data_IF_431905171031
#
_entry.id   IF_431905171031
#
_cell.length_a   1.000
_cell.length_b   1.000
_cell.length_c   1.000
_cell.angle_alpha   90.00
_cell.angle_beta   90.00
_cell.angle_gamma   90.00
#
_symmetry.space_group_name_H-M   'P 1'
#
loop_
_entity.id
_entity.type
_entity.pdbx_description
1 polymer ?
#
# COMPACT_ATOMS: atom_id res chain seq x y z
N UNK A 1 23.56 10.48 -15.64
CA UNK A 1 22.95 11.07 -14.73
C UNK A 1 21.36 10.25 -15.54
N UNK A 2 20.33 10.17 -14.58
CA UNK A 2 18.89 9.75 -15.05
C UNK A 2 17.91 11.28 -15.26
N UNK A 3 17.28 11.22 -15.88
CA UNK A 3 16.22 12.81 -15.47
C UNK A 3 15.08 12.54 -16.21
N UNK A 4 14.38 13.09 -15.19
CA UNK A 4 12.48 12.93 -15.92
C UNK A 4 12.96 14.13 -16.36
N UNK A 5 11.94 14.65 -17.77
CA UNK A 5 11.43 15.51 -18.47
C UNK A 5 10.39 15.21 -19.37
N UNK A 6 9.82 16.69 -19.94
CA UNK A 6 8.72 16.31 -20.74
C UNK A 6 9.70 16.84 -22.22
N UNK A 7 8.52 15.69 -22.95
CA UNK A 7 8.85 15.83 -24.21
C UNK A 7 8.07 16.37 -25.30
N UNK A 8 7.60 17.49 -25.09
CA UNK A 8 6.46 18.15 -25.55
C UNK A 8 5.14 17.27 -25.41
N UNK A 9 5.03 16.01 -25.22
CA UNK A 9 3.79 15.01 -25.53
C UNK A 9 3.79 14.48 -24.14
N UNK A 10 5.16 13.92 -23.44
CA UNK A 10 4.39 12.70 -22.40
C UNK A 10 6.32 13.38 -21.47
N UNK A 11 5.77 12.15 -20.28
CA UNK A 11 6.96 12.70 -19.01
C UNK A 11 7.99 11.29 -19.63
N UNK A 12 9.67 11.64 -19.68
CA UNK A 12 10.23 10.79 -20.30
C UNK A 12 11.15 10.48 -19.21
N UNK A 13 11.71 9.46 -18.80
CA UNK A 13 12.70 9.11 -18.07
C UNK A 13 13.71 8.46 -18.52
N UNK A 14 15.04 9.11 -18.92
CA UNK A 14 15.82 8.68 -19.53
C UNK A 14 17.46 8.58 -19.45
N UNK A 15 18.52 8.58 -19.52
CA UNK A 15 20.21 8.48 -18.99
C UNK A 15 20.31 9.43 -19.91
N UNK A 16 21.08 10.47 -19.32
CA UNK A 16 22.10 11.42 -20.02
C UNK A 16 23.18 10.82 -20.19
N UNK A 17 23.65 11.23 -21.50
CA UNK A 17 24.62 10.55 -22.09
C UNK A 17 25.71 11.44 -22.54
N UNK A 18 25.48 12.57 -22.65
CA UNK A 18 26.16 13.71 -22.93
C UNK A 18 25.39 15.18 -22.70
N UNK A 19 26.83 16.31 -22.53
CA UNK A 19 25.88 17.52 -22.31
C UNK A 19 26.29 18.52 -22.71
N UNK A 20 25.81 19.36 -23.74
CA UNK A 20 25.97 19.96 -24.77
C UNK A 20 25.92 21.58 -24.02
N UNK A 21 27.28 22.62 -24.34
CA UNK A 21 26.54 24.25 -23.82
C UNK A 21 26.82 25.18 -24.84
N UNK A 22 25.52 25.72 -25.16
CA UNK A 22 25.46 26.58 -26.55
C UNK A 22 24.95 28.01 -25.81
N UNK A 23 26.09 28.69 -25.84
CA UNK A 23 25.77 30.36 -25.80
C UNK A 23 25.78 30.04 -23.78
N UNK A 24 24.80 30.38 -23.19
CA UNK A 24 24.76 30.40 -22.24
C UNK A 24 23.48 29.41 -21.13
N UNK A 25 22.82 27.96 -22.85
CA UNK A 25 21.93 27.25 -22.59
C UNK A 25 22.91 26.03 -22.55
N UNK A 26 22.39 25.19 -21.44
CA UNK A 26 22.87 23.83 -21.36
C UNK A 26 21.36 22.99 -22.18
N UNK A 27 21.97 21.77 -22.79
CA UNK A 27 21.10 20.72 -23.59
C UNK A 27 22.05 19.37 -23.19
N UNK A 28 20.77 18.72 -22.52
CA UNK A 28 21.04 17.27 -22.41
C UNK A 28 20.92 16.13 -23.39
N UNK A 29 22.05 15.39 -23.98
CA UNK A 29 21.51 14.32 -24.64
C UNK A 29 21.38 13.32 -24.40
N UNK A 30 20.41 12.51 -24.14
CA UNK A 30 19.77 11.59 -23.63
C UNK A 30 19.49 9.62 -24.22
N UNK A 31 19.36 9.68 -23.42
CA UNK A 31 19.10 7.75 -24.47
C UNK A 31 18.03 7.14 -23.55
N UNK A 32 17.70 6.35 -23.61
CA UNK A 32 16.61 5.31 -23.11
C UNK A 32 17.79 3.77 -23.00
N UNK A 33 17.91 3.25 -21.92
CA UNK A 33 18.43 2.41 -21.70
C UNK A 33 18.57 1.28 -21.99
N UNK A 34 17.37 0.75 -22.87
CA UNK A 34 17.17 -0.13 -24.05
C UNK A 34 17.30 0.03 -25.77
N UNK A 35 17.56 1.30 -25.68
CA UNK A 35 17.67 1.95 -27.29
C UNK A 35 19.14 1.83 -27.55
N UNK A 36 19.22 1.29 -28.74
CA UNK A 36 20.61 0.97 -29.68
C UNK A 36 21.14 2.88 -29.60
N UNK A 37 20.43 4.14 -30.39
CA UNK A 37 20.89 4.96 -30.42
C UNK A 37 20.22 6.19 -29.71
N UNK A 38 21.27 7.57 -29.02
CA UNK A 38 20.12 8.03 -28.78
C UNK A 38 19.62 9.08 -28.98
N UNK A 39 18.27 9.80 -28.31
CA UNK A 39 17.04 10.23 -28.48
C UNK A 39 17.87 11.29 -29.76
N UNK A 40 16.39 11.54 -30.78
CA UNK A 40 17.06 12.73 -31.72
C UNK A 40 16.92 14.18 -31.14
N UNK A 41 16.25 14.55 -30.47
CA UNK A 41 16.11 16.10 -29.73
C UNK A 41 16.99 15.83 -28.37
N UNK A 42 17.85 16.70 -28.55
CA UNK A 42 18.30 17.28 -27.43
C UNK A 42 17.61 17.98 -26.29
N UNK A 43 17.61 17.43 -25.02
CA UNK A 43 16.73 18.21 -23.57
C UNK A 43 17.13 19.12 -23.17
N UNK A 44 16.42 20.50 -23.63
CA UNK A 44 16.89 21.98 -22.96
C UNK A 44 16.78 21.74 -20.98
N UNK A 45 17.58 22.41 -20.51
CA UNK A 45 17.87 22.22 -19.17
C UNK A 45 16.53 22.89 -18.57
N UNK A 46 15.83 23.53 -19.06
CA UNK A 46 14.61 24.18 -18.80
C UNK A 46 13.35 22.93 -18.92
N UNK A 47 13.32 22.14 -19.91
CA UNK A 47 12.58 20.85 -19.62
C UNK A 47 12.87 19.85 -18.90
N UNK A 48 13.86 20.21 -17.59
CA UNK A 48 14.50 19.05 -16.63
C UNK A 48 13.50 19.03 -15.41
N UNK A 49 12.27 18.12 -15.51
CA UNK A 49 11.37 18.23 -14.23
C UNK A 49 12.15 17.58 -13.16
N UNK A 50 13.26 16.50 -12.82
CA UNK A 50 13.64 16.55 -12.02
C UNK A 50 15.19 15.05 -12.42
N UNK A 51 15.52 15.05 -11.31
CA UNK A 51 17.17 13.83 -10.89
C UNK A 51 16.25 12.38 -10.37
N UNK A 52 16.72 11.25 -10.56
CA UNK A 52 16.29 10.38 -10.50
C UNK A 52 17.15 10.00 -9.22
N UNK A 53 16.86 10.24 -7.87
CA UNK A 53 18.12 9.85 -6.54
C UNK A 53 17.62 8.43 -6.08
N UNK A 54 16.93 7.96 -6.16
CA UNK A 54 16.62 6.50 -5.57
C UNK A 54 15.88 5.33 -6.27
N UNK A 55 16.47 4.52 -6.59
CA UNK A 55 15.61 3.21 -7.11
C UNK A 55 15.36 2.20 -5.67
N UNK A 56 13.78 1.71 -5.38
CA UNK A 56 13.37 1.27 -4.62
C UNK A 56 13.45 -0.44 -5.63
N UNK A 57 14.36 -1.20 -5.98
CA UNK A 57 14.55 -2.58 -6.25
C UNK A 57 13.66 -3.18 -5.93
N UNK A 58 12.72 -4.22 -6.94
CA UNK A 58 11.72 -5.18 -6.04
C UNK A 58 10.16 -5.09 -5.54
N UNK A 59 9.66 -3.66 -5.34
CA UNK A 59 9.36 -2.81 -4.23
C UNK A 59 7.64 -3.39 -5.17
N UNK A 60 8.06 -4.19 -6.55
CA UNK A 60 6.49 -4.60 -6.98
C UNK A 60 6.26 -6.23 -6.24
N UNK A 61 7.00 -6.71 -5.51
CA UNK A 61 7.07 -8.17 -5.06
C UNK A 61 6.03 -7.76 -3.72
N UNK A 62 5.73 -7.52 -3.18
CA UNK A 62 5.26 -6.71 -2.14
C UNK A 62 3.47 -6.51 -2.79
N UNK A 63 3.76 -6.01 -4.03
CA UNK A 63 2.21 -6.34 -4.45
C UNK A 63 1.67 -7.78 -5.15
N UNK A 64 2.55 -8.29 -5.52
CA UNK A 64 2.47 -9.61 -6.29
C UNK A 64 1.86 -10.24 -4.56
N UNK A 65 3.00 -9.86 -3.58
CA UNK A 65 2.32 -11.28 -2.44
C UNK A 65 0.86 -10.69 -1.85
N UNK A 66 0.94 -9.57 -1.97
CA UNK A 66 -0.60 -9.38 -1.67
C UNK A 66 -1.74 -9.93 -2.61
N UNK A 67 -1.51 -9.62 -3.49
CA UNK A 67 -2.79 -10.10 -4.60
C UNK A 67 -2.86 -11.44 -4.28
N UNK A 68 -1.83 -12.23 -4.49
CA UNK A 68 -1.91 -13.75 -4.13
C UNK A 68 -2.24 -14.32 -2.72
N UNK A 69 -1.94 -13.78 -1.80
CA UNK A 69 -2.33 -13.90 -0.19
C UNK A 69 -4.15 -13.88 -0.57
N UNK A 70 -4.79 -12.31 -0.81
CA UNK A 70 -6.30 -12.64 -1.26
C UNK A 70 -7.11 -13.43 -2.00
N UNK A 71 -5.82 -13.92 -3.36
CA UNK A 71 -6.63 -14.08 -4.07
C UNK A 71 -6.58 -16.18 -3.45
N UNK A 72 -5.76 -16.53 -2.49
CA UNK A 72 -5.35 -17.74 -1.85
C UNK A 72 -6.78 -17.72 -1.01
N UNK A 73 -6.82 -16.53 -0.45
CA UNK A 73 -8.09 -16.55 0.41
C UNK A 73 -9.50 -16.54 0.01
N UNK A 74 -9.81 -15.63 -1.01
CA UNK A 74 -11.07 -16.25 -1.68
C UNK A 74 -11.26 -17.28 -2.19
N UNK A 75 -10.62 -17.83 -2.72
CA UNK A 75 -10.88 -19.41 -3.32
C UNK A 75 -11.38 -20.18 -2.17
N UNK A 76 -10.10 -20.22 -1.03
CA UNK A 76 -10.58 -20.95 0.49
C UNK A 76 -12.23 -20.90 0.89
N UNK A 77 -12.07 -19.25 0.83
CA UNK A 77 -13.76 -18.96 1.39
C UNK A 77 -15.05 -19.06 -0.13
N UNK A 78 -14.43 -19.53 -1.18
CA UNK A 78 -15.12 -19.28 -2.13
C UNK A 78 -15.83 -21.13 -2.41
N UNK A 79 -15.05 -21.71 -2.15
CA UNK A 79 -14.97 -23.06 -1.98
C UNK A 79 -16.08 -23.85 -1.08
N UNK A 80 -15.72 -23.14 -0.25
CA UNK A 80 -16.16 -23.95 1.42
C UNK A 80 -16.93 -22.75 1.88
N UNK A 81 -17.95 -21.63 0.74
CA UNK A 81 -19.16 -21.08 1.16
C UNK A 81 -19.75 -21.25 2.81
N UNK A 82 -20.76 -22.23 2.53
CA UNK A 82 -21.38 -23.33 3.45
C UNK A 82 -20.28 -23.15 5.02
N UNK A 83 -18.96 -23.84 5.00
CA UNK A 83 -18.62 -23.86 6.26
C UNK A 83 -18.42 -22.95 6.82
N UNK A 84 -17.40 -21.76 6.02
CA UNK A 84 -17.24 -20.17 6.57
C UNK A 84 -18.51 -19.49 6.93
N UNK A 85 -19.80 -19.60 6.80
CA UNK A 85 -20.59 -18.82 7.02
C UNK A 85 -21.38 -19.49 8.43
N UNK A 86 -21.19 -21.53 8.69
CA UNK A 86 -21.49 -21.75 9.75
C UNK A 86 -20.24 -21.20 11.03
N UNK A 87 -18.79 -21.44 10.53
CA UNK A 87 -18.03 -20.91 11.24
C UNK A 87 -18.41 -19.75 11.70
N UNK A 88 -18.57 -18.90 11.14
CA UNK A 88 -19.03 -17.43 11.21
C UNK A 88 -19.73 -17.43 12.28
N UNK A 89 -21.17 -17.61 12.24
CA UNK A 89 -21.86 -17.97 13.03
C UNK A 89 -22.01 -18.43 14.28
N UNK A 90 -20.94 -19.64 14.22
CA UNK A 90 -20.61 -19.87 15.97
C UNK A 90 -20.03 -19.32 16.30
N UNK A 91 -18.98 -18.29 16.04
CA UNK A 91 -18.11 -17.19 16.67
C UNK A 91 -19.05 -16.10 17.18
N UNK A 92 -19.96 -15.99 16.08
CA UNK A 92 -20.97 -14.84 16.60
C UNK A 92 -21.77 -15.10 17.92
N UNK A 93 -22.30 -16.51 17.67
CA UNK A 93 -22.92 -16.88 19.18
C UNK A 93 -22.13 -16.71 20.42
N UNK A 94 -20.85 -17.86 20.41
CA UNK A 94 -19.68 -17.58 21.19
C UNK A 94 -19.57 -16.47 21.73
N UNK A 95 -19.54 -15.26 21.12
CA UNK A 95 -19.13 -14.27 21.13
C UNK A 95 -20.00 -13.57 22.42
N UNK A 96 -21.38 -13.66 21.69
CA UNK A 96 -22.72 -13.34 22.71
C UNK A 96 -22.86 -13.81 23.73
N UNK A 97 -22.21 -15.32 23.34
CA UNK A 97 -22.53 -16.23 25.11
C UNK A 97 -21.48 -15.73 26.27
N UNK A 98 -20.31 -14.92 25.62
CA UNK A 98 -19.43 -14.53 26.49
C UNK A 98 -19.48 -12.98 27.14
N UNK A 99 -20.20 -12.27 25.86
CA UNK A 99 -20.87 -11.43 26.27
C UNK A 99 -22.03 -11.12 27.09
N UNK A 100 -23.10 -11.92 27.29
CA UNK A 100 -23.98 -12.43 28.12
C UNK A 100 -23.09 -12.83 29.71
N UNK A 101 -22.19 -13.42 29.69
CA UNK A 101 -21.90 -14.09 30.70
C UNK A 101 -21.23 -12.97 31.36
N UNK A 102 -20.22 -12.09 31.13
CA UNK A 102 -19.32 -11.28 31.47
C UNK A 102 -21.01 -10.22 31.82
N UNK A 103 -21.65 -9.67 31.13
CA UNK A 103 -22.66 -8.75 32.02
C UNK A 103 -23.68 -9.29 33.08
N UNK A 104 -23.88 -10.81 33.22
CA UNK A 104 -24.33 -11.16 34.37
C UNK A 104 -23.45 -11.23 35.69
N UNK A 105 -21.94 -11.15 35.79
CA UNK A 105 -20.92 -11.07 36.31
C UNK A 105 -20.89 -9.50 37.09
N UNK A 106 -21.12 -9.23 35.78
CA UNK A 106 -20.99 -7.51 36.50
C UNK A 106 -22.71 -6.85 37.26
N UNK A 107 -23.59 -7.36 36.84
CA UNK A 107 -24.88 -7.00 37.96
C UNK A 107 -24.47 -7.63 38.68
N UNK A 108 -24.12 -8.94 38.93
CA UNK A 108 -24.16 -9.62 40.31
C UNK A 108 -23.32 -8.64 41.67
N UNK A 109 -21.93 -8.45 41.26
CA UNK A 109 -21.00 -7.53 41.74
C UNK A 109 -21.44 -6.32 41.97
N UNK A 110 -22.42 -5.42 41.00
CA UNK A 110 -23.15 -4.57 41.54
C UNK A 110 -24.21 -4.52 42.54
N UNK A 111 -25.11 -5.86 42.63
CA UNK A 111 -26.00 -6.04 43.57
C UNK A 111 -25.54 -6.16 44.87
N UNK A 112 -24.48 -6.84 44.78
CA UNK A 112 -23.64 -7.10 46.14
C UNK A 112 -23.33 -5.88 46.66
N UNK A 113 -22.82 -5.22 45.77
CA UNK A 113 -22.11 -3.69 46.77
C UNK A 113 -23.12 -2.96 46.88
N UNK A 114 -24.00 -2.44 46.24
CA UNK A 114 -25.11 -2.00 46.70
C UNK A 114 -26.30 -2.54 47.44
N UNK A 115 -26.54 -3.68 47.88
CA UNK A 115 -26.25 -4.61 49.42
C UNK A 115 -25.78 -4.38 50.41
N UNK A 116 -24.99 -4.65 50.29
CA UNK A 116 -23.98 -4.13 51.42
C UNK A 116 -23.86 -2.77 52.19
N UNK A 117 -23.74 -1.80 50.92
CA UNK A 117 -24.11 -0.65 51.24
C UNK A 117 -25.65 0.01 52.28
N UNK A 118 -26.36 -0.49 52.01
CA UNK A 118 -27.62 -0.53 52.87
C UNK A 118 -27.55 -1.31 54.20
N UNK A 119 -26.61 -2.64 54.45
CA UNK A 119 -26.43 -3.09 55.64
C UNK A 119 -25.40 -2.37 56.40
N UNK A 120 -24.70 -1.36 56.02
CA UNK A 120 -23.77 -0.46 57.03
C UNK A 120 -24.53 0.97 57.16
N UNK A 121 -25.85 0.95 56.78
CA UNK A 121 -26.54 2.26 57.28
C UNK A 121 -27.85 1.91 58.36
#
# INVERSE_FOLDING_TARGET
>A
DIIHFWDGQQFIVHRVIDIRVIGSYKFFITKGDANEAPDPDPVPQTSVLGKMILVIPKIGWLSILVKRLIYEGYLIVKDNIKLSLITLLSIMILLAYVSKKRRKRYLIRRLRERKMKLMLR
#
